data_IF_582848100688
#
_entry.id   IF_582848100688
#
_cell.length_a   1.000
_cell.length_b   1.000
_cell.length_c   1.000
_cell.angle_alpha   90.00
_cell.angle_beta   90.00
_cell.angle_gamma   90.00
#
_symmetry.space_group_name_H-M   'P 1'
#
loop_
_entity.id
_entity.type
_entity.pdbx_description
1 polymer ?
#
# COMPACT_ATOMS: atom_id res chain seq x y z
N UNK A 1 45.68 -57.52 -16.86
CA UNK A 1 44.34 -56.98 -15.99
C UNK A 1 44.65 -55.38 -16.54
N UNK A 2 43.43 -55.05 -16.62
CA UNK A 2 42.98 -53.87 -17.27
C UNK A 2 42.28 -53.09 -16.43
N UNK A 3 42.56 -51.56 -16.19
CA UNK A 3 42.82 -50.31 -16.54
C UNK A 3 42.58 -49.46 -15.48
N UNK A 4 43.34 -48.09 -15.73
CA UNK A 4 42.51 -47.35 -14.84
C UNK A 4 41.70 -46.75 -15.25
N UNK A 5 40.51 -45.74 -14.60
CA UNK A 5 40.11 -44.28 -14.89
C UNK A 5 38.91 -44.23 -14.54
N UNK A 6 39.14 -43.19 -13.44
CA UNK A 6 38.26 -41.94 -13.00
C UNK A 6 36.42 -42.25 -13.06
N UNK A 7 36.21 -41.58 -11.65
CA UNK A 7 35.17 -41.37 -11.05
C UNK A 7 34.89 -40.14 -11.18
N UNK A 8 33.46 -39.92 -12.21
CA UNK A 8 33.05 -38.72 -12.75
C UNK A 8 32.52 -38.08 -11.71
N UNK A 9 33.22 -36.60 -11.72
CA UNK A 9 32.40 -35.35 -10.73
C UNK A 9 30.78 -35.27 -11.19
N UNK A 10 30.67 -34.75 -9.43
CA UNK A 10 29.83 -33.79 -9.18
C UNK A 10 29.85 -32.96 -8.00
N UNK A 11 29.90 -31.60 -8.78
CA UNK A 11 30.24 -30.45 -7.40
C UNK A 11 29.18 -29.80 -6.44
N UNK A 12 29.58 -30.69 -5.10
CA UNK A 12 29.31 -29.29 -4.05
C UNK A 12 27.45 -28.94 -3.72
N UNK A 13 26.82 -28.57 -2.70
CA UNK A 13 25.38 -28.29 -2.62
C UNK A 13 25.05 -27.26 -2.54
N UNK A 14 24.16 -26.87 -3.48
CA UNK A 14 23.10 -25.45 -3.60
C UNK A 14 23.02 -25.38 -2.17
N UNK A 15 23.20 -24.90 -1.33
CA UNK A 15 22.76 -23.36 -0.20
C UNK A 15 21.98 -22.91 -1.45
N UNK A 16 20.96 -22.31 -1.22
CA UNK A 16 19.83 -21.54 -1.15
C UNK A 16 18.64 -21.40 -0.16
N UNK A 17 18.41 -21.46 0.98
CA UNK A 17 17.77 -21.10 1.58
C UNK A 17 17.27 -19.78 1.19
N UNK A 18 16.50 -19.21 0.52
CA UNK A 18 15.66 -18.26 0.09
C UNK A 18 14.15 -18.14 -0.03
N UNK A 19 13.72 -19.19 0.69
CA UNK A 19 11.77 -18.82 1.03
C UNK A 19 11.88 -17.72 1.46
N UNK A 20 11.76 -16.17 0.76
CA UNK A 20 11.42 -15.32 1.47
C UNK A 20 9.77 -15.38 1.79
N UNK A 21 9.76 -15.14 2.92
CA UNK A 21 8.97 -14.94 3.84
C UNK A 21 7.99 -13.52 3.58
N UNK A 22 7.22 -13.67 2.48
CA UNK A 22 6.49 -12.57 2.62
C UNK A 22 5.01 -13.21 1.62
N UNK A 23 4.77 -13.73 2.66
CA UNK A 23 3.15 -14.82 2.68
C UNK A 23 2.41 -13.57 2.74
N UNK A 24 1.37 -12.62 2.20
CA UNK A 24 0.15 -12.31 2.23
C UNK A 24 0.12 -10.95 2.75
N UNK A 25 -0.22 -10.12 2.21
CA UNK A 25 -0.85 -8.97 2.23
C UNK A 25 -2.39 -8.42 2.48
N UNK A 26 -1.90 -8.72 4.19
CA UNK A 26 -2.90 -8.01 4.55
C UNK A 26 -2.80 -6.60 4.81
N UNK A 27 -3.19 -5.73 3.95
CA UNK A 27 -3.70 -4.94 4.55
C UNK A 27 -3.59 -4.09 5.81
N UNK A 28 -2.24 -3.55 6.28
CA UNK A 28 -1.75 -2.79 7.97
C UNK A 28 -2.84 -2.56 8.73
N UNK A 29 -2.61 -2.86 9.48
CA UNK A 29 -4.12 -2.24 10.67
C UNK A 29 -4.48 -0.64 10.77
N UNK A 30 -3.29 -0.09 10.65
CA UNK A 30 -3.09 0.97 9.72
C UNK A 30 -3.88 1.37 8.53
N UNK A 31 -3.40 0.95 7.62
CA UNK A 31 -4.84 0.93 6.43
C UNK A 31 -6.16 0.64 6.60
N UNK A 32 -6.63 -0.47 7.27
CA UNK A 32 -8.38 -0.55 7.23
C UNK A 32 -8.72 0.62 8.60
N UNK A 33 -8.01 1.00 9.54
CA UNK A 33 -8.23 1.92 10.02
C UNK A 33 -8.42 3.54 9.66
N UNK A 34 -7.72 4.04 8.45
CA UNK A 34 -7.81 5.15 7.65
C UNK A 34 -8.95 4.93 6.81
N UNK A 35 -9.02 3.73 5.65
CA UNK A 35 -10.20 3.51 4.82
C UNK A 35 -11.20 3.49 6.00
N UNK A 36 -11.47 3.04 6.90
CA UNK A 36 -12.87 3.22 7.81
C UNK A 36 -12.92 4.66 8.23
N UNK A 37 -12.28 5.79 8.60
CA UNK A 37 -12.29 6.71 8.87
C UNK A 37 -12.92 7.78 7.87
N UNK A 38 -11.80 7.35 6.55
CA UNK A 38 -12.23 8.35 5.58
C UNK A 38 -13.92 7.51 4.71
N UNK A 39 -14.22 6.54 4.59
CA UNK A 39 -15.64 6.09 4.57
C UNK A 39 -16.44 6.69 5.40
N UNK A 40 -16.59 5.91 6.85
CA UNK A 40 -17.22 7.41 7.07
C UNK A 40 -17.09 8.83 7.55
N UNK A 41 -16.14 9.09 7.59
CA UNK A 41 -16.00 11.02 7.64
C UNK A 41 -16.76 11.88 6.00
N UNK A 42 -16.44 11.10 5.03
CA UNK A 42 -16.34 11.50 3.57
C UNK A 42 -17.33 10.98 2.98
N UNK A 43 -17.94 10.52 3.49
CA UNK A 43 -19.17 9.99 3.00
C UNK A 43 -18.76 8.79 1.31
N UNK A 44 -17.69 8.16 1.22
CA UNK A 44 -16.71 8.25 -0.21
C UNK A 44 -17.57 6.73 -0.53
N UNK A 45 -17.52 7.15 -2.20
CA UNK A 45 -17.89 5.60 -3.07
C UNK A 45 -16.89 4.91 -3.70
N UNK A 46 -15.39 5.61 -3.30
CA UNK A 46 -14.16 4.62 -3.33
C UNK A 46 -13.54 5.06 -2.28
N UNK A 47 -12.71 4.29 -1.45
CA UNK A 47 -11.64 4.76 -0.70
C UNK A 47 -10.50 3.48 -1.36
N UNK A 48 -9.47 3.57 -1.29
CA UNK A 48 -8.04 2.76 -1.63
C UNK A 48 -6.78 3.75 -0.59
N UNK A 49 -6.64 2.79 0.18
CA UNK A 49 -5.32 3.02 0.95
C UNK A 49 -4.49 1.80 0.61
N UNK A 50 -3.17 2.16 -0.04
CA UNK A 50 -1.53 1.40 -0.13
C UNK A 50 -0.54 1.52 0.52
N UNK A 51 -0.51 1.10 1.03
CA UNK A 51 1.04 1.18 1.85
C UNK A 51 2.33 0.89 1.09
N UNK A 52 3.05 2.01 0.70
CA UNK A 52 4.25 2.01 -0.14
C UNK A 52 5.21 1.84 -0.10
N UNK A 53 5.62 2.32 1.56
CA UNK A 53 6.55 1.48 2.15
C UNK A 53 7.57 0.57 2.32
N UNK A 54 6.52 -1.03 1.53
CA UNK A 54 7.18 -2.00 1.78
C UNK A 54 7.00 -2.93 2.83
N UNK A 55 6.09 -2.22 4.06
CA UNK A 55 5.58 -3.42 4.70
C UNK A 55 6.11 -2.15 6.39
N UNK A 56 6.74 -1.20 6.25
CA UNK A 56 7.04 -0.19 7.23
C UNK A 56 6.37 0.67 7.62
N UNK A 57 5.08 0.38 7.08
CA UNK A 57 4.05 1.71 7.77
C UNK A 57 4.45 3.00 7.60
N UNK A 58 5.56 3.33 7.05
CA UNK A 58 6.07 4.73 7.05
C UNK A 58 5.27 6.00 5.86
N UNK A 59 5.09 5.20 4.74
CA UNK A 59 4.30 5.97 3.62
C UNK A 59 3.26 5.08 2.91
N UNK A 60 1.87 5.80 2.95
CA UNK A 60 0.88 5.58 2.06
C UNK A 60 0.52 6.51 1.11
N UNK A 61 -0.23 5.77 -0.04
CA UNK A 61 -0.78 5.96 -1.54
C UNK A 61 -2.28 5.78 -0.99
N UNK A 62 -2.74 7.36 -0.98
CA UNK A 62 -4.58 7.05 -0.61
C UNK A 62 -5.45 7.74 -1.98
N UNK A 63 -6.24 6.94 -2.43
CA UNK A 63 -7.09 7.40 -3.27
C UNK A 63 -8.61 7.26 -2.63
N UNK A 64 -9.29 8.46 -2.79
CA UNK A 64 -10.45 8.98 -2.46
C UNK A 64 -11.08 9.38 -3.46
N UNK A 65 -12.46 8.55 -3.75
CA UNK A 65 -13.61 9.35 -4.29
C UNK A 65 -14.95 9.37 -3.72
N UNK A 66 -15.61 10.68 -3.44
CA UNK A 66 -16.40 11.12 -2.60
C UNK A 66 -17.01 12.54 -3.28
N UNK A 67 -18.56 12.15 -3.48
CA UNK A 67 -19.32 13.48 -3.40
C UNK A 67 -19.14 14.59 -2.57
N UNK A 68 -18.87 14.42 -1.84
CA UNK A 68 -17.82 16.22 -0.58
C UNK A 68 -16.81 16.85 -1.68
N UNK A 69 -16.41 16.03 -2.62
CA UNK A 69 -15.05 16.45 -2.99
C UNK A 69 -15.65 17.69 -4.49
N UNK A 70 -17.49 17.31 -4.72
CA UNK A 70 -18.00 18.26 -6.16
C UNK A 70 -17.53 19.43 -5.14
N UNK A 71 -17.10 21.15 -6.49
CA UNK A 71 -17.30 22.02 -6.12
C UNK A 71 -16.30 22.27 -4.85
N UNK A 72 -15.39 21.53 -4.54
CA UNK A 72 -13.89 21.81 -3.86
C UNK A 72 -12.57 22.22 -4.30
N UNK A 73 -11.93 23.42 -4.01
CA UNK A 73 -10.53 23.52 -4.48
C UNK A 73 -10.26 22.48 -4.09
N UNK A 74 -8.95 22.16 -4.99
CA UNK A 74 -7.87 20.62 -4.36
C UNK A 74 -7.57 21.01 -3.20
N UNK A 75 -6.80 22.20 -2.75
CA UNK A 75 -6.14 22.55 -1.63
C UNK A 75 -7.48 22.37 -0.18
N UNK A 76 -8.89 22.95 -0.60
CA UNK A 76 -9.56 22.13 0.87
C UNK A 76 -9.70 20.87 0.79
N UNK A 77 -9.72 20.18 -0.27
CA UNK A 77 -10.45 18.44 -0.85
C UNK A 77 -9.00 17.85 0.52
N UNK A 78 -7.61 18.06 -0.08
CA UNK A 78 -6.58 17.99 0.81
C UNK A 78 -6.87 18.16 2.52
N UNK A 79 -7.06 19.28 2.90
CA UNK A 79 -7.18 19.86 3.64
C UNK A 79 -8.44 18.97 5.11
N UNK A 80 -9.58 18.52 4.08
CA UNK A 80 -10.66 17.59 4.68
C UNK A 80 -9.78 16.37 5.39
N UNK A 81 -9.36 15.86 4.14
CA UNK A 81 -8.47 14.35 4.55
C UNK A 81 -7.14 14.26 5.62
N UNK A 82 -6.51 15.83 5.30
CA UNK A 82 -5.49 15.84 6.42
C UNK A 82 -6.02 16.06 8.00
N UNK A 83 -7.17 16.84 8.23
CA UNK A 83 -7.85 16.77 9.36
C UNK A 83 -8.82 15.46 9.70
N UNK A 84 -8.78 14.70 8.76
CA UNK A 84 -9.23 13.08 9.63
C UNK A 84 -8.33 12.51 9.52
N UNK A 85 -7.18 12.09 8.87
CA UNK A 85 -5.88 11.59 9.03
C UNK A 85 -5.07 11.87 9.91
N UNK A 86 -5.42 13.15 10.89
CA UNK A 86 -4.27 13.85 11.46
C UNK A 86 -4.09 13.30 12.74
N UNK A 87 -4.53 12.58 13.59
CA UNK A 87 -4.17 11.16 14.12
C UNK A 87 -3.82 10.22 13.80
N UNK A 88 -3.52 9.83 12.61
CA UNK A 88 -2.56 8.51 11.90
C UNK A 88 -1.26 9.39 11.70
N UNK A 89 -1.67 10.43 11.17
CA UNK A 89 -0.32 11.50 10.24
C UNK A 89 0.70 11.54 11.39
N UNK A 90 0.36 11.53 12.77
CA UNK A 90 1.87 11.77 13.61
C UNK A 90 2.33 10.29 14.05
N UNK A 91 1.69 9.20 13.15
CA UNK A 91 2.59 8.65 13.89
C UNK A 91 3.24 7.71 12.08
N UNK A 92 2.94 8.62 11.25
CA UNK A 92 3.52 7.86 9.85
C UNK A 92 4.27 9.38 9.67
N UNK A 93 5.86 9.24 8.35
CA UNK A 93 6.60 9.80 8.09
C UNK A 93 6.04 10.79 6.51
N UNK A 94 4.84 10.25 6.04
CA UNK A 94 4.09 10.97 4.91
C UNK A 94 3.21 10.47 4.36
N UNK A 95 2.12 10.73 3.34
CA UNK A 95 0.86 10.23 2.72
C UNK A 95 1.07 11.28 1.29
N UNK A 96 0.60 10.40 0.51
CA UNK A 96 0.27 10.85 -0.60
C UNK A 96 -1.33 10.64 -0.61
N UNK A 97 -2.02 11.64 -1.40
CA UNK A 97 -3.55 12.01 -1.31
C UNK A 97 -4.01 12.58 -2.55
N UNK A 98 -4.74 11.32 -3.35
CA UNK A 98 -5.16 11.51 -4.44
C UNK A 98 -6.63 12.13 -3.78
N UNK A 99 -7.54 12.80 -4.14
CA UNK A 99 -9.04 13.02 -4.49
C UNK A 99 -9.58 13.19 -6.09
N UNK A 100 -10.41 12.72 -5.44
CA UNK A 100 -11.10 12.51 -6.57
C UNK A 100 -12.79 13.02 -6.82
N UNK A 101 -14.19 12.87 -7.86
CA UNK A 101 -14.97 12.92 -7.72
C UNK A 101 -15.01 11.89 -7.81
N UNK A 102 -16.67 10.95 -7.96
CA UNK A 102 -17.08 9.83 -8.38
C UNK A 102 -17.47 10.35 -9.86
N UNK A 103 -17.75 11.15 -10.45
CA UNK A 103 -17.94 11.50 -11.75
C UNK A 103 -16.61 11.21 -12.94
N UNK A 104 -15.42 11.89 -11.67
CA UNK A 104 -14.12 11.34 -12.14
C UNK A 104 -13.53 10.15 -11.82
N UNK A 105 -14.23 9.00 -11.27
CA UNK A 105 -13.60 7.86 -10.81
C UNK A 105 -14.54 6.92 -12.24
N UNK A 106 -15.58 7.30 -12.32
CA UNK A 106 -16.76 6.77 -13.27
C UNK A 106 -15.76 6.64 -14.61
N UNK A 107 -15.29 7.85 -15.04
CA UNK A 107 -14.66 7.99 -16.22
C UNK A 107 -13.17 7.62 -16.49
N UNK A 108 -13.21 7.03 -14.87
CA UNK A 108 -11.40 6.74 -15.26
C UNK A 108 -11.17 4.75 -15.57
#
# INVERSE_FOLDING_TARGET
MRGRMLLAAAKRPASRVWFSSSADGAGSEAEQAMHSALSTRLEAVHVKVTDVSGGCGSMFDIEVASPQFKGQTRVKQHRMVNEILKEEIKSMHGLTIRTMTPEQFQNK
#
